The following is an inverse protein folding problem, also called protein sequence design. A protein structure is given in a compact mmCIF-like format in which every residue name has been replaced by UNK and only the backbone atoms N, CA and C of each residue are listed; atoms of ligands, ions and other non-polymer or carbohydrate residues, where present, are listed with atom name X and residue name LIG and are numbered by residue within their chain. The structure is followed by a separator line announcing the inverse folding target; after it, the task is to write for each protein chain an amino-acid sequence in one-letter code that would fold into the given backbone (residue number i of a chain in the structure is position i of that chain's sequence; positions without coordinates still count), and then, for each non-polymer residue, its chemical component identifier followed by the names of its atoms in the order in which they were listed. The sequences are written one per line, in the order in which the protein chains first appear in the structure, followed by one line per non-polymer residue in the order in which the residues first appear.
data_IF_785032719932
#
_entry.id   IF_785032719932
#
_cell.length_a   1.000
_cell.length_b   1.000
_cell.length_c   1.000
_cell.angle_alpha   90.00
_cell.angle_beta   90.00
_cell.angle_gamma   90.00
#
_symmetry.space_group_name_H-M   'P 1'
#
loop_
_entity.id
_entity.type
_entity.pdbx_description
1 polymer ?
#
# COMPACT_ATOMS: atom_id res chain seq x y z
N UNK A 1 5.38 9.14 -4.06
CA UNK A 1 6.30 9.09 -4.97
C UNK A 1 6.20 8.83 -6.33
N UNK A 2 6.75 9.93 -6.98
CA UNK A 2 6.78 10.19 -8.55
C UNK A 2 6.60 8.58 -9.43
N UNK A 3 7.86 7.47 -8.91
CA UNK A 3 7.39 6.54 -9.85
C UNK A 3 6.92 5.44 -9.44
N UNK A 4 5.48 5.71 -8.15
CA UNK A 4 4.39 5.11 -7.75
C UNK A 4 3.48 5.15 -8.42
N UNK A 5 2.30 3.72 -8.86
CA UNK A 5 1.72 4.19 -9.55
C UNK A 5 0.14 3.64 -9.10
N UNK A 6 -0.98 3.99 -8.90
CA UNK A 6 -1.92 3.24 -8.41
C UNK A 6 -3.11 3.73 -8.07
N UNK A 7 -3.95 3.66 -7.19
CA UNK A 7 -5.32 3.98 -6.69
C UNK A 7 -4.91 5.46 -5.66
N UNK A 8 -5.62 6.42 -5.86
CA UNK A 8 -5.31 7.64 -5.42
C UNK A 8 -6.85 8.05 -4.53
N UNK A 9 -6.75 8.80 -3.51
CA UNK A 9 -7.97 9.30 -3.54
C UNK A 9 -7.95 10.46 -3.41
N UNK A 10 -8.84 11.52 -3.59
CA UNK A 10 -9.71 12.78 -3.91
C UNK A 10 -10.57 13.37 -3.23
N UNK A 11 -10.45 14.21 -2.38
CA UNK A 11 -11.51 14.81 -1.50
C UNK A 11 -11.46 16.39 -1.53
N UNK A 12 -12.60 17.05 -1.47
CA UNK A 12 -12.53 18.39 -1.07
C UNK A 12 -12.92 18.65 0.43
N UNK A 13 -12.47 17.67 0.86
CA UNK A 13 -12.96 17.63 2.44
C UNK A 13 -11.28 17.26 3.28
N UNK A 14 -10.61 18.32 3.57
CA UNK A 14 -9.52 18.15 4.12
C UNK A 14 -9.94 17.19 5.31
N UNK A 15 -10.89 17.28 6.25
CA UNK A 15 -10.73 15.95 7.52
C UNK A 15 -11.06 14.99 6.97
N UNK A 16 -11.60 14.34 5.80
CA UNK A 16 -11.44 13.17 5.30
C UNK A 16 -10.14 12.45 5.57
N UNK A 17 -8.92 13.35 4.77
CA UNK A 17 -7.80 13.18 4.33
C UNK A 17 -6.90 13.22 5.48
N UNK A 18 -7.08 14.00 6.64
CA UNK A 18 -6.48 13.58 8.11
C UNK A 18 -6.73 12.32 8.65
N UNK A 19 -8.35 12.22 8.34
CA UNK A 19 -8.37 10.88 9.08
C UNK A 19 -8.47 9.54 8.52
N UNK A 20 -7.86 9.64 7.01
CA UNK A 20 -7.22 8.58 6.63
C UNK A 20 -5.73 8.10 6.52
N UNK A 21 -4.77 9.44 6.82
CA UNK A 21 -3.66 9.85 7.05
C UNK A 21 -3.77 9.12 8.59
N UNK A 22 -4.12 9.14 9.19
CA UNK A 22 -3.65 9.15 10.63
C UNK A 22 -3.05 7.65 11.06
N UNK A 23 -1.80 7.67 11.57
CA UNK A 23 -1.27 6.45 11.69
C UNK A 23 -2.24 5.46 12.45
N UNK A 24 -2.81 6.13 13.74
CA UNK A 24 -3.73 4.98 14.65
C UNK A 24 -4.78 4.45 13.77
N UNK A 25 -5.49 5.20 12.69
CA UNK A 25 -6.37 4.50 11.91
C UNK A 25 -6.15 3.00 11.21
N UNK A 26 -4.81 3.15 10.59
CA UNK A 26 -4.01 1.84 10.45
C UNK A 26 -4.72 1.29 9.19
N UNK A 27 -4.96 2.29 8.27
CA UNK A 27 -5.97 1.36 7.48
C UNK A 27 -5.10 0.81 5.95
N UNK A 28 -5.27 -0.40 5.54
CA UNK A 28 -4.36 -1.61 5.32
C UNK A 28 -4.25 -0.50 3.62
N UNK A 29 -3.11 -0.78 3.30
CA UNK A 29 -2.99 -0.84 1.67
C UNK A 29 -1.92 -1.52 1.10
N UNK A 30 -2.95 -2.15 -0.29
CA UNK A 30 -2.07 -3.24 -0.68
C UNK A 30 -1.30 -2.64 -1.63
N UNK A 31 -0.44 -3.24 -2.20
CA UNK A 31 0.24 -3.70 -3.49
C UNK A 31 0.82 -4.72 -4.15
N UNK A 32 1.11 -4.73 -5.44
CA UNK A 32 1.44 -5.85 -6.52
C UNK A 32 3.27 -4.52 -6.44
N UNK A 33 3.84 -5.15 -6.40
CA UNK A 33 5.26 -4.73 -6.19
C UNK A 33 6.34 -6.20 -7.44
N UNK A 34 6.73 -5.39 -8.97
CA UNK A 34 7.82 -6.18 -9.57
C UNK A 34 9.13 -5.66 -9.16
N UNK A 35 10.12 -6.79 -8.82
CA UNK A 35 11.25 -6.40 -8.80
C UNK A 35 12.29 -7.16 -9.53
N UNK A 36 13.68 -6.79 -9.46
CA UNK A 36 14.41 -7.33 -10.64
C UNK A 36 15.37 -8.20 -10.75
N UNK A 37 14.63 -9.30 -9.73
CA UNK A 37 15.09 -10.84 -9.04
C UNK A 37 13.92 -11.82 -8.79
N UNK A 38 14.36 -12.55 -8.69
CA UNK A 38 13.30 -13.84 -8.23
C UNK A 38 12.92 -13.42 -7.41
N UNK A 39 11.64 -13.74 -7.00
CA UNK A 39 11.11 -13.75 -5.70
C UNK A 39 11.39 -14.85 -4.71
N UNK A 40 11.75 -14.95 -3.52
CA UNK A 40 11.93 -15.93 -2.93
C UNK A 40 11.15 -16.07 -1.96
N UNK A 41 10.95 -17.46 -0.69
CA UNK A 41 10.31 -17.52 0.34
C UNK A 41 10.91 -16.75 1.41
N UNK A 42 12.27 -17.03 1.65
CA UNK A 42 13.19 -16.27 2.76
C UNK A 42 12.81 -14.59 2.34
N UNK A 43 13.32 -13.93 1.44
CA UNK A 43 12.95 -12.84 1.06
C UNK A 43 11.55 -12.38 1.58
N UNK A 44 10.57 -12.58 0.77
CA UNK A 44 8.83 -12.54 1.32
C UNK A 44 8.67 -12.85 3.01
N UNK A 45 9.38 -13.67 3.69
CA UNK A 45 9.00 -13.71 4.89
C UNK A 45 9.97 -12.89 5.65
N UNK A 46 11.39 -12.23 5.25
CA UNK A 46 11.96 -11.18 6.05
C UNK A 46 11.31 -9.95 6.03
N UNK A 47 10.96 -9.67 4.95
CA UNK A 47 9.81 -8.38 4.44
C UNK A 47 8.65 -8.91 5.27
N UNK A 48 8.16 -9.74 5.36
CA UNK A 48 6.93 -9.29 6.54
C UNK A 48 7.40 -9.68 8.24
N UNK A 49 8.67 -10.27 8.60
CA UNK A 49 8.67 -9.87 10.00
C UNK A 49 9.23 -8.16 10.22
N UNK A 50 9.01 -7.38 9.20
CA UNK A 50 10.24 -6.26 8.91
C UNK A 50 11.61 -5.88 9.04
N UNK A 51 11.51 -4.75 8.82
CA UNK A 51 12.83 -4.32 8.21
C UNK A 51 13.35 -2.74 8.58
N UNK A 52 14.84 -2.84 8.93
CA UNK A 52 14.99 -1.57 9.37
C UNK A 52 15.05 -0.71 8.33
N UNK A 53 14.45 0.55 8.53
CA UNK A 53 14.63 1.92 7.46
C UNK A 53 14.33 3.21 8.47
N UNK A 54 15.15 3.68 7.75
CA UNK A 54 14.95 5.17 8.14
C UNK A 54 15.28 5.18 9.96
N UNK A 55 16.07 4.35 10.62
CA UNK A 55 16.11 3.90 11.77
C UNK A 55 15.45 3.86 12.62
N UNK A 56 14.56 3.15 12.12
CA UNK A 56 13.24 2.27 12.56
C UNK A 56 13.07 0.90 11.79
N UNK A 57 12.56 -0.08 13.20
CA UNK A 57 11.91 -1.38 12.30
C UNK A 57 10.46 -1.00 12.15
N UNK A 58 10.40 -1.77 10.28
CA UNK A 58 8.66 -1.46 10.09
C UNK A 58 7.66 -2.34 10.68
N UNK A 59 7.09 -2.21 10.63
CA UNK A 59 5.68 -3.06 11.55
C UNK A 59 5.91 -4.43 10.82
N UNK A 60 5.33 -5.63 10.89
CA UNK A 60 4.93 -7.25 10.72
C UNK A 60 4.06 -6.64 9.53
N UNK A 61 3.72 -7.30 8.44
CA UNK A 61 3.04 -6.86 7.35
C UNK A 61 3.10 -8.05 6.26
N UNK A 62 2.00 -8.46 5.65
CA UNK A 62 1.39 -9.63 5.10
C UNK A 62 2.57 -9.50 3.69
N UNK A 63 3.29 -10.46 3.14
CA UNK A 63 3.56 -11.12 1.95
C UNK A 63 3.07 -12.24 1.43
N UNK A 64 3.14 -11.96 -0.12
CA UNK A 64 2.55 -13.03 -0.76
C UNK A 64 3.29 -13.03 -2.60
N UNK A 65 3.90 -14.31 -3.06
CA UNK A 65 4.28 -14.19 -4.00
C UNK A 65 3.32 -14.15 -5.70
N UNK A 66 3.23 -13.44 -6.11
CA UNK A 66 2.65 -13.25 -7.42
C UNK A 66 2.89 -13.69 -8.56
N UNK A 67 4.41 -13.64 -8.70
CA UNK A 67 4.81 -14.18 -9.89
C UNK A 67 6.09 -14.24 -9.70
N UNK A 68 7.24 -14.76 -10.75
CA UNK A 68 8.19 -14.81 -10.46
C UNK A 68 9.41 -14.10 -10.00
N UNK A 69 8.96 -12.98 -10.53
CA UNK A 69 9.78 -11.17 -10.38
C UNK A 69 8.27 -10.20 -9.64
N UNK A 70 7.79 -11.01 -8.84
CA UNK A 70 6.40 -9.98 -8.37
C UNK A 70 5.95 -10.77 -7.11
N UNK A 71 5.49 -9.65 -6.02
CA UNK A 71 4.68 -9.89 -4.83
C UNK A 71 4.02 -8.80 -4.56
N UNK A 72 3.11 -9.37 -3.40
CA UNK A 72 1.94 -9.01 -2.92
C UNK A 72 2.46 -8.36 -1.21
N UNK A 73 2.16 -6.96 -1.45
CA UNK A 73 2.51 -6.52 0.10
C UNK A 73 1.18 -5.75 1.28
N UNK A 74 0.96 -6.26 2.16
CA UNK A 74 -0.16 -5.37 2.60
C UNK A 74 0.67 -4.88 3.69
N UNK A 75 0.40 -3.00 3.85
CA UNK A 75 0.84 -2.47 4.69
C UNK A 75 0.25 -1.52 5.64
N UNK A 76 0.17 -1.68 6.94
CA UNK A 76 -0.58 -0.54 7.72
C UNK A 76 0.20 0.65 7.80
N UNK A 77 1.32 0.70 7.75
CA UNK A 77 2.32 2.32 7.59
C UNK A 77 2.07 2.71 6.27
N UNK A 78 3.03 3.79 6.02
CA UNK A 78 3.29 4.83 4.99
C UNK A 78 4.44 5.81 5.09
N UNK A 79 5.09 5.26 5.60
CA UNK A 79 6.70 5.74 5.69
C UNK A 79 7.23 6.02 4.14
N UNK A 80 7.85 6.94 4.20
CA UNK A 80 8.06 7.57 2.97
C UNK A 80 9.11 6.64 2.05
N UNK A 81 9.28 5.95 1.03
CA UNK A 81 9.55 4.97 0.07
C UNK A 81 9.79 3.91 0.95
N UNK A 82 8.87 3.11 1.54
CA UNK A 82 8.68 1.89 2.40
C UNK A 82 9.36 0.92 2.00
N UNK A 83 8.18 0.70 1.04
CA UNK A 83 8.58 -1.02 0.14
C UNK A 83 10.29 -0.74 -0.77
N UNK A 84 10.32 0.57 -1.57
CA UNK A 84 11.81 0.69 -2.42
C UNK A 84 12.56 0.31 -1.30
N UNK A 85 12.91 0.98 -0.06
CA UNK A 85 13.68 0.56 1.01
C UNK A 85 13.83 -0.66 1.93
N UNK A 86 12.59 -1.14 2.37
CA UNK A 86 12.63 -2.80 2.50
C UNK A 86 13.45 -3.31 1.40
N UNK A 87 12.89 -3.12 0.05
CA UNK A 87 13.77 -4.39 -0.81
C UNK A 87 14.93 -4.22 -0.88
N UNK A 88 15.79 -3.24 -0.97
CA UNK A 88 16.95 -2.22 -0.67
C UNK A 88 17.71 -3.73 0.05
N UNK A 89 17.04 -3.45 1.11
CA UNK A 89 17.64 -3.81 2.34
C UNK A 89 17.95 -5.63 2.15
N UNK A 90 17.22 -6.32 1.39
CA UNK A 90 17.51 -7.67 0.52
C UNK A 90 18.24 -7.66 -1.00
N UNK A 91 18.78 -6.58 -1.14
CA UNK A 91 18.95 -6.41 -2.62
C UNK A 91 18.46 -6.58 -3.60
N UNK A 92 17.18 -6.10 -3.33
CA UNK A 92 16.13 -6.44 -4.59
C UNK A 92 16.07 -4.61 -4.76
N UNK A 93 15.45 -4.65 -6.29
CA UNK A 93 15.23 -3.36 -6.86
C UNK A 93 13.98 -3.35 -7.49
N UNK A 94 12.81 -2.20 -6.80
CA UNK A 94 11.53 -2.33 -7.13
C UNK A 94 11.56 -1.77 -9.00
N UNK A 95 11.00 -2.22 -9.52
CA UNK A 95 10.77 -1.86 -10.99
C UNK A 95 9.53 -1.08 -11.36
N UNK A 96 8.28 -1.54 -10.35
CA UNK A 96 6.93 -1.51 -10.69
C UNK A 96 6.52 -1.55 -9.35
N UNK A 97 5.84 -0.18 -8.99
CA UNK A 97 4.91 -0.32 -7.97
C UNK A 97 3.75 0.23 -7.39
N UNK A 98 2.40 -0.31 -7.84
CA UNK A 98 1.21 -0.51 -7.58
C UNK A 98 0.18 -0.13 -6.39
N UNK A 99 -0.55 0.68 -6.23
CA UNK A 99 -0.89 0.49 -5.14
C UNK A 99 -2.50 0.40 -5.98
N UNK A 100 -2.95 -0.87 -5.44
CA UNK A 100 -4.28 -1.81 -5.62
C UNK A 100 -5.61 -2.01 -4.70
N UNK A 101 -5.63 -1.75 -3.47
CA UNK A 101 -6.34 -1.31 -2.39
C UNK A 101 -5.95 -0.63 -1.54
N UNK A 102 -6.90 0.11 -0.67
CA UNK A 102 -6.83 1.12 0.54
C UNK A 102 -8.05 0.49 1.40
N UNK A 103 -7.58 -0.26 2.29
CA UNK A 103 -9.11 -1.00 2.80
C UNK A 103 -10.21 -1.96 1.94
N UNK A 104 -11.03 -1.64 2.34
CA UNK A 104 -12.54 -1.72 1.31
C UNK A 104 -12.20 -1.24 -0.19
N UNK A 105 -11.55 -0.19 -0.45
CA UNK A 105 -11.21 0.46 -1.79
C UNK A 105 -10.40 -0.62 -2.77
N UNK A 106 -11.11 -1.53 -4.22
CA UNK A 106 -9.75 -1.98 -4.68
C UNK A 106 -9.70 -0.54 -6.11
N UNK A 107 -8.52 -0.78 -6.61
CA UNK A 107 -8.31 -0.28 -8.03
C UNK A 107 -9.38 -1.42 -9.12
N UNK A 108 -9.56 -2.16 -9.15
CA UNK A 108 -10.45 -3.05 -9.80
C UNK A 108 -9.83 -3.03 -11.57
N UNK A 109 -10.98 -2.39 -12.20
CA UNK A 109 -10.32 -1.95 -13.83
C UNK A 109 -10.39 -0.65 -14.25
N UNK A 110 -10.10 0.00 -12.61
CA UNK A 110 -10.22 1.57 -13.43
C UNK A 110 -8.59 1.43 -14.00
N UNK A 111 -8.32 2.35 -15.03
CA UNK A 111 -7.44 2.47 -15.86
C UNK A 111 -6.53 3.52 -15.82
N UNK A 112 -5.04 3.88 -15.76
CA UNK A 112 -4.35 4.93 -15.13
C UNK A 112 -5.26 6.60 -16.16
N UNK A 113 -5.15 7.53 -15.58
CA UNK A 113 -5.88 8.68 -15.32
C UNK A 113 -7.24 8.89 -15.42
N UNK A 114 -7.78 7.63 -15.19
CA UNK A 114 -9.41 7.88 -14.63
C UNK A 114 -9.99 7.60 -13.51
N UNK A 115 -11.23 8.37 -13.21
CA UNK A 115 -11.42 8.46 -11.89
C UNK A 115 -12.64 8.04 -12.12
N UNK A 116 -13.58 7.89 -10.95
CA UNK A 116 -15.07 7.62 -10.38
C UNK A 116 -15.10 8.05 -8.90
N UNK A 117 -16.57 8.48 -8.66
CA UNK A 117 -17.13 8.49 -7.27
C UNK A 117 -17.09 6.87 -6.97
N UNK A 118 -16.76 7.39 -5.08
CA UNK A 118 -17.26 6.31 -4.37
C UNK A 118 -18.39 6.13 -3.85
N UNK A 119 -18.67 4.90 -3.81
CA UNK A 119 -20.10 4.82 -3.37
C UNK A 119 -20.56 4.79 -1.62
N UNK A 120 -21.57 4.92 -1.38
CA UNK A 120 -21.93 5.11 0.02
C UNK A 120 -21.00 4.21 1.01
N UNK A 121 -21.42 2.78 0.31
CA UNK A 121 -20.74 1.69 1.30
C UNK A 121 -19.56 1.77 1.36
N UNK A 122 -18.46 1.97 0.26
CA UNK A 122 -17.05 2.35 0.35
C UNK A 122 -16.80 3.08 1.07
N UNK A 123 -17.59 4.24 1.22
CA UNK A 123 -17.37 5.61 2.01
C UNK A 123 -17.00 5.00 3.32
N UNK A 124 -18.65 4.57 4.20
CA UNK A 124 -18.92 3.90 5.26
C UNK A 124 -17.84 2.94 5.86
N UNK A 125 -17.50 1.69 4.77
CA UNK A 125 -16.36 1.26 4.87
C UNK A 125 -15.14 2.00 5.33
N UNK A 126 -14.70 2.58 4.65
CA UNK A 126 -13.16 3.35 4.78
C UNK A 126 -13.14 4.18 5.97
N UNK A 127 -14.46 4.76 6.53
CA UNK A 127 -14.76 5.93 7.36
C UNK A 127 -15.67 5.25 8.60
N UNK A 128 -15.51 4.10 9.10
CA UNK A 128 -17.00 3.95 9.80
C UNK A 128 -16.98 4.20 11.07
N UNK A 129 -16.45 5.42 11.99
CA UNK A 129 -16.60 5.95 12.89
C UNK A 129 -17.09 7.30 12.45
N UNK A 130 -17.11 7.66 11.25
CA UNK A 130 -18.37 8.54 10.64
C UNK A 130 -19.47 8.62 10.36
N UNK A 131 -20.24 9.69 11.17
CA UNK A 131 -22.03 9.69 10.80
C UNK A 131 -22.55 10.92 10.45
N UNK A 132 -21.52 11.46 9.61
CA UNK A 132 -21.99 12.85 9.21
C UNK A 132 -22.16 12.69 7.68
N UNK A 133 -22.49 11.93 6.91
CA UNK A 133 -22.68 11.62 5.76
C UNK A 133 -23.40 12.41 4.71
#
# INVERSE_FOLDING_TARGET
DKESEGLILLTSNGDIVNEILRAENKHEKEYHVAVNKPVTDEFLRGMARGVRIHNEMTLPCKTARLAKYGFRIVLTQGLNRQIRLMSAAFDYRVKQLRRVRIDNLKLGALKPGQWRNLTEVELRGLLPQRTDW
#
